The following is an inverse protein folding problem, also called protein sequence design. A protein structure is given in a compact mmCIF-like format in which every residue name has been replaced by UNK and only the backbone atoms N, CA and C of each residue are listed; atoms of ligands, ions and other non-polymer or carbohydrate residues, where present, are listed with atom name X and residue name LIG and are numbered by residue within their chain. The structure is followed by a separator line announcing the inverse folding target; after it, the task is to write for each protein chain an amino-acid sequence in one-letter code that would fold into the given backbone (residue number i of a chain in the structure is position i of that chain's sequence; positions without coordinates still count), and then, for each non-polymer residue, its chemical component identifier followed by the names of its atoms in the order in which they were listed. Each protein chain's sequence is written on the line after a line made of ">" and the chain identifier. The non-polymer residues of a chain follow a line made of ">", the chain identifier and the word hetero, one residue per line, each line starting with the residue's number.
data_IF_508685755593
#
_entry.id   IF_508685755593
#
_cell.length_a   1.000
_cell.length_b   1.000
_cell.length_c   1.000
_cell.angle_alpha   90.00
_cell.angle_beta   90.00
_cell.angle_gamma   90.00
#
_symmetry.space_group_name_H-M   'P 1'
#
loop_
_entity.id
_entity.type
_entity.pdbx_description
1 polymer ?
#
# COMPACT_ATOMS: atom_id res chain seq x y z
N UNK A 1 82.25 -61.91 28.87
CA UNK A 1 81.10 -61.16 29.15
C UNK A 1 80.85 -60.22 29.16
N UNK A 2 82.30 -58.91 28.98
CA UNK A 2 81.69 -57.37 28.72
C UNK A 2 81.43 -56.43 27.51
N UNK A 3 81.23 -57.77 26.40
CA UNK A 3 80.56 -57.41 24.64
C UNK A 3 78.75 -57.52 25.25
N UNK A 4 77.82 -58.29 26.21
CA UNK A 4 76.87 -58.65 25.90
C UNK A 4 76.44 -57.69 27.41
N UNK A 5 77.56 -57.09 28.46
CA UNK A 5 76.43 -55.97 28.68
C UNK A 5 76.84 -54.57 28.29
N UNK A 6 77.88 -54.35 27.92
CA UNK A 6 77.72 -53.59 26.47
C UNK A 6 76.92 -52.90 25.73
N UNK A 7 76.12 -54.21 25.19
CA UNK A 7 74.80 -54.21 24.37
C UNK A 7 73.89 -53.91 25.20
N UNK A 8 73.79 -54.26 26.37
CA UNK A 8 72.04 -54.48 26.75
C UNK A 8 72.16 -52.73 27.32
N UNK A 9 73.38 -51.93 27.65
CA UNK A 9 73.33 -50.44 28.35
C UNK A 9 72.88 -50.21 26.91
N UNK A 10 73.54 -50.31 25.56
CA UNK A 10 72.83 -49.44 24.69
C UNK A 10 71.51 -49.62 24.19
N UNK A 11 70.79 -51.05 24.54
CA UNK A 11 69.63 -50.98 24.10
C UNK A 11 68.60 -50.34 25.11
N UNK A 12 69.21 -50.28 26.53
CA UNK A 12 68.20 -49.12 27.49
C UNK A 12 68.44 -47.82 27.17
N UNK A 13 69.61 -47.54 26.46
CA UNK A 13 69.71 -46.33 26.87
C UNK A 13 68.88 -45.33 24.94
N UNK A 14 69.05 -46.31 24.69
CA UNK A 14 68.27 -46.08 23.03
C UNK A 14 66.95 -45.75 23.25
N UNK A 15 65.89 -47.23 24.33
CA UNK A 15 64.74 -47.26 24.63
C UNK A 15 64.30 -45.89 25.81
N UNK A 16 65.23 -45.41 26.54
CA UNK A 16 64.90 -44.46 27.18
C UNK A 16 64.71 -43.00 26.03
N UNK A 17 65.95 -42.80 25.11
CA UNK A 17 65.66 -41.83 23.99
C UNK A 17 64.60 -41.96 22.93
N UNK A 18 63.92 -43.28 22.94
CA UNK A 18 62.82 -43.34 22.11
C UNK A 18 61.39 -42.95 23.01
N UNK A 19 61.29 -43.26 24.25
CA UNK A 19 60.35 -42.30 25.15
C UNK A 19 60.22 -41.58 25.49
N UNK A 20 61.21 -40.53 25.41
CA UNK A 20 61.39 -38.99 25.39
C UNK A 20 60.65 -38.20 23.93
N UNK A 21 60.40 -38.84 23.06
CA UNK A 21 60.53 -38.31 21.75
C UNK A 21 59.00 -38.19 21.09
N UNK A 22 57.75 -39.02 22.07
CA UNK A 22 56.47 -39.03 21.86
C UNK A 22 55.95 -38.76 22.76
N UNK A 23 56.02 -36.97 23.08
CA UNK A 23 55.40 -36.27 23.60
C UNK A 23 54.65 -36.09 22.60
N UNK A 24 53.10 -36.96 22.42
CA UNK A 24 52.39 -36.37 21.79
C UNK A 24 52.04 -34.76 21.75
N UNK A 25 51.87 -34.08 20.70
CA UNK A 25 51.67 -32.57 20.53
C UNK A 25 50.33 -32.56 21.48
N UNK A 26 50.55 -32.14 22.19
CA UNK A 26 48.93 -31.13 23.09
C UNK A 26 47.68 -30.79 21.83
N UNK A 27 47.06 -31.56 21.32
CA UNK A 27 45.97 -30.83 20.76
C UNK A 27 45.34 -29.45 21.05
N UNK A 28 45.90 -28.30 21.11
CA UNK A 28 44.82 -27.35 21.62
C UNK A 28 43.48 -27.33 20.95
N UNK A 29 43.00 -27.71 21.48
CA UNK A 29 41.74 -27.89 21.28
C UNK A 29 40.77 -26.26 21.52
N UNK A 30 40.70 -25.75 20.09
CA UNK A 30 40.16 -24.83 19.82
C UNK A 30 38.74 -24.85 20.46
N UNK A 31 38.42 -23.75 21.92
CA UNK A 31 37.06 -23.68 22.23
C UNK A 31 36.12 -22.86 21.61
N UNK A 32 35.23 -22.72 20.88
CA UNK A 32 34.10 -21.83 20.38
C UNK A 32 33.35 -21.29 20.85
N UNK A 33 33.22 -20.05 20.99
CA UNK A 33 32.58 -19.56 22.35
C UNK A 33 31.52 -18.89 21.26
N UNK A 34 29.91 -18.15 21.43
CA UNK A 34 29.28 -17.62 20.32
C UNK A 34 28.54 -16.71 21.38
N UNK A 35 28.36 -15.25 20.88
CA UNK A 35 27.77 -14.54 21.46
C UNK A 35 26.01 -13.93 20.78
N UNK A 36 24.94 -14.15 20.72
CA UNK A 36 24.15 -13.49 20.00
C UNK A 36 23.90 -12.08 20.09
N UNK A 37 23.87 -11.14 19.07
CA UNK A 37 23.71 -9.74 19.05
C UNK A 37 22.29 -9.54 18.24
N UNK A 38 21.59 -8.71 19.12
CA UNK A 38 20.09 -8.54 18.87
C UNK A 38 20.24 -7.30 18.58
N UNK A 39 19.13 -6.61 17.54
CA UNK A 39 18.88 -5.31 17.46
C UNK A 39 17.47 -5.39 17.06
N UNK A 40 16.48 -4.50 17.89
CA UNK A 40 15.29 -4.38 17.64
C UNK A 40 14.55 -3.08 16.29
N UNK A 41 13.98 -3.33 15.41
CA UNK A 41 13.76 -2.25 14.52
C UNK A 41 12.11 -2.21 14.81
N UNK A 42 12.06 -0.75 14.74
CA UNK A 42 10.01 -0.71 14.94
C UNK A 42 9.21 0.11 14.01
N UNK A 43 8.43 -1.14 13.94
CA UNK A 43 7.67 -0.82 12.65
C UNK A 43 6.83 0.84 12.72
N UNK A 44 7.11 1.29 10.89
CA UNK A 44 6.86 3.00 10.66
C UNK A 44 6.00 2.68 9.38
N UNK A 45 5.24 4.21 9.36
CA UNK A 45 4.59 4.35 8.00
C UNK A 45 4.54 5.54 8.00
N UNK A 46 4.35 6.37 6.32
CA UNK A 46 4.51 7.68 6.15
C UNK A 46 3.41 7.51 4.67
N UNK A 47 3.11 8.67 4.53
CA UNK A 47 2.16 8.79 3.50
C UNK A 47 2.54 10.29 2.46
N UNK A 48 2.84 10.25 1.66
CA UNK A 48 2.51 10.94 0.29
C UNK A 48 1.97 12.25 0.07
N UNK A 49 2.38 13.54 0.24
CA UNK A 49 1.25 14.54 -0.23
C UNK A 49 1.36 14.49 -1.75
N UNK A 50 0.05 14.27 -2.56
CA UNK A 50 -0.26 14.12 -3.83
C UNK A 50 -0.57 15.45 -4.11
N UNK A 51 0.00 15.60 -5.72
CA UNK A 51 -0.76 16.86 -6.38
C UNK A 51 -1.90 17.32 -6.93
N UNK A 52 -2.51 18.56 -6.34
CA UNK A 52 -3.80 18.57 -6.74
C UNK A 52 -4.11 18.43 -8.03
N UNK A 53 -5.72 17.83 -8.12
CA UNK A 53 -6.31 17.13 -9.61
C UNK A 53 -7.15 18.23 -10.06
N UNK A 54 -6.71 19.32 -10.89
CA UNK A 54 -7.58 19.57 -12.17
C UNK A 54 -8.30 18.63 -13.42
N UNK A 55 -9.33 18.30 -12.96
CA UNK A 55 -10.53 17.86 -13.82
C UNK A 55 -10.60 18.91 -15.13
N UNK A 56 -10.84 17.85 -16.47
CA UNK A 56 -10.57 18.27 -17.73
C UNK A 56 -11.97 18.37 -18.63
N UNK A 57 -12.18 18.75 -19.45
CA UNK A 57 -12.28 20.33 -19.43
C UNK A 57 -13.39 20.57 -19.09
N UNK A 58 -13.70 21.96 -18.78
CA UNK A 58 -14.43 22.23 -18.37
C UNK A 58 -16.14 22.03 -18.33
N UNK A 59 -16.66 22.30 -17.56
CA UNK A 59 -18.17 21.74 -17.45
C UNK A 59 -19.17 23.07 -18.27
N UNK A 60 -19.95 23.19 -19.64
CA UNK A 60 -21.02 23.96 -19.84
C UNK A 60 -21.84 24.17 -18.61
N UNK A 61 -21.89 25.41 -17.56
CA UNK A 61 -23.22 25.81 -16.71
C UNK A 61 -24.34 25.71 -16.40
N UNK A 62 -24.81 25.55 -17.81
CA UNK A 62 -26.28 25.32 -18.13
C UNK A 62 -27.19 24.22 -19.27
N UNK A 63 -26.17 23.53 -19.79
CA UNK A 63 -26.40 22.54 -20.79
C UNK A 63 -25.48 21.11 -20.13
N UNK A 64 -24.58 21.56 -19.39
CA UNK A 64 -23.81 20.29 -18.91
C UNK A 64 -22.88 20.07 -19.87
N UNK A 65 -22.34 18.29 -19.61
CA UNK A 65 -21.90 17.47 -20.37
C UNK A 65 -22.35 15.90 -20.48
N UNK A 66 -23.51 15.70 -20.63
CA UNK A 66 -24.11 14.46 -20.39
C UNK A 66 -23.63 13.44 -21.18
N UNK A 67 -23.54 12.29 -20.51
CA UNK A 67 -22.90 10.94 -20.96
C UNK A 67 -21.20 11.60 -21.68
N UNK A 68 -20.48 12.41 -21.26
CA UNK A 68 -19.33 12.55 -21.32
C UNK A 68 -18.69 12.94 -19.96
N UNK A 69 -18.81 12.39 -19.02
CA UNK A 69 -17.98 12.74 -17.66
C UNK A 69 -16.61 13.23 -17.83
N UNK A 70 -16.63 13.91 -16.85
CA UNK A 70 -14.75 14.43 -16.86
C UNK A 70 -14.25 13.88 -15.67
N UNK A 71 -12.97 13.64 -15.51
CA UNK A 71 -11.76 12.49 -15.12
C UNK A 71 -10.94 13.56 -14.74
N UNK A 72 -10.05 12.91 -13.32
CA UNK A 72 -8.96 13.32 -12.78
C UNK A 72 -8.40 12.17 -11.95
N UNK A 73 -7.21 12.28 -11.80
CA UNK A 73 -6.36 10.84 -10.90
C UNK A 73 -5.58 11.95 -9.73
N UNK A 74 -4.97 11.11 -8.70
CA UNK A 74 -3.94 11.47 -7.91
C UNK A 74 -3.68 10.17 -7.73
N UNK A 75 -2.54 10.03 -6.57
CA UNK A 75 -1.43 9.14 -6.43
C UNK A 75 -1.10 9.40 -5.23
N UNK A 76 -1.31 8.62 -4.22
CA UNK A 76 -0.42 8.60 -2.69
C UNK A 76 0.44 7.42 -2.35
N UNK A 77 1.23 7.78 -2.45
CA UNK A 77 2.73 6.58 -1.96
C UNK A 77 2.45 6.36 -0.79
N UNK A 78 2.36 5.08 0.17
CA UNK A 78 2.46 4.97 1.40
C UNK A 78 3.32 4.28 1.29
N UNK A 79 4.53 3.91 2.29
CA UNK A 79 5.78 3.35 2.69
C UNK A 79 5.69 2.79 4.13
N UNK A 80 5.48 1.81 4.28
CA UNK A 80 5.65 1.23 5.92
C UNK A 80 6.69 -0.75 5.92
N UNK A 81 7.04 -0.50 7.01
CA UNK A 81 7.85 -1.58 7.54
C UNK A 81 7.45 -2.40 8.13
N UNK A 82 6.13 -1.99 8.69
CA UNK A 82 5.09 -3.18 9.03
C UNK A 82 4.79 -4.68 8.45
N UNK A 83 5.30 -5.91 8.78
CA UNK A 83 5.00 -6.87 8.14
C UNK A 83 3.54 -7.30 8.16
N UNK A 84 2.90 -6.38 9.03
CA UNK A 84 1.13 -6.87 8.76
C UNK A 84 0.48 -5.56 6.95
N UNK A 85 1.42 -4.97 7.40
CA UNK A 85 1.18 -4.08 5.96
C UNK A 85 0.25 -3.05 6.45
N UNK A 86 -0.69 -2.37 5.82
CA UNK A 86 -1.78 -1.00 6.57
C UNK A 86 -2.87 -0.87 5.91
N UNK A 87 -3.87 -0.47 6.18
CA UNK A 87 -5.33 0.23 5.72
C UNK A 87 -5.22 1.71 5.62
N UNK A 88 -5.51 1.91 4.09
CA UNK A 88 -6.09 3.42 3.90
C UNK A 88 -7.00 3.94 3.83
N UNK A 89 -7.71 4.64 3.86
CA UNK A 89 -9.23 5.24 4.18
C UNK A 89 -9.50 6.58 3.95
N UNK A 90 -10.18 6.78 2.90
CA UNK A 90 -10.05 8.43 2.13
C UNK A 90 -11.91 8.85 2.79
N UNK A 91 -11.63 10.14 2.69
CA UNK A 91 -12.75 11.21 3.21
C UNK A 91 -13.04 12.17 2.88
N UNK A 92 -13.85 12.99 1.98
CA UNK A 92 -14.37 14.49 2.27
C UNK A 92 -14.69 15.08 3.12
N UNK A 93 -14.04 16.57 2.98
CA UNK A 93 -14.46 17.16 4.11
C UNK A 93 -15.75 18.36 4.37
N UNK A 94 -16.93 17.92 3.72
CA UNK A 94 -17.47 18.12 2.89
C UNK A 94 -18.78 17.70 2.93
N UNK A 95 -20.30 17.76 2.81
CA UNK A 95 -21.16 17.13 2.28
C UNK A 95 -22.41 18.37 1.68
N UNK A 96 -22.32 18.50 0.56
CA UNK A 96 -21.89 17.70 -0.65
C UNK A 96 -20.25 18.10 -1.03
N UNK A 97 -19.78 17.19 -1.68
CA UNK A 97 -18.26 17.39 -1.22
C UNK A 97 -17.62 18.49 -2.69
N UNK A 98 -18.11 19.04 -3.71
CA UNK A 98 -17.93 19.63 -4.68
C UNK A 98 -18.30 20.70 -4.58
N UNK A 99 -17.95 22.12 -4.25
CA UNK A 99 -18.49 23.40 -3.99
C UNK A 99 -17.83 24.14 -4.72
N UNK A 100 -18.41 25.28 -5.26
CA UNK A 100 -18.34 26.60 -5.58
C UNK A 100 -18.25 27.34 -3.87
N UNK A 101 -19.31 27.35 -2.98
CA UNK A 101 -20.07 28.15 -2.81
C UNK A 101 -21.33 27.66 -1.65
N UNK A 102 -21.59 27.69 -0.73
CA UNK A 102 -23.17 26.89 0.41
C UNK A 102 -24.04 26.90 -0.97
N UNK A 103 -24.30 27.25 -1.94
CA UNK A 103 -25.24 27.39 -2.70
C UNK A 103 -25.39 26.22 -4.01
N UNK A 104 -24.12 26.31 -4.79
CA UNK A 104 -23.71 25.69 -5.93
C UNK A 104 -22.60 24.81 -5.69
N UNK A 105 -23.04 23.61 -6.04
CA UNK A 105 -22.25 22.51 -5.53
C UNK A 105 -22.54 21.52 -6.77
N UNK A 106 -22.10 20.67 -6.68
CA UNK A 106 -22.11 19.38 -7.55
C UNK A 106 -22.61 18.39 -6.17
N UNK A 107 -24.03 17.37 -6.43
CA UNK A 107 -24.09 16.38 -5.34
C UNK A 107 -23.32 15.10 -5.44
N UNK A 108 -23.01 15.01 -4.59
CA UNK A 108 -22.28 13.35 -4.17
C UNK A 108 -22.73 12.42 -5.22
N UNK A 109 -21.92 11.55 -6.17
CA UNK A 109 -22.74 10.30 -6.75
C UNK A 109 -23.63 9.75 -5.76
N UNK A 110 -24.72 8.89 -6.89
CA UNK A 110 -25.71 8.34 -5.94
C UNK A 110 -25.73 6.94 -6.10
N UNK A 111 -24.82 5.83 -5.70
CA UNK A 111 -24.53 4.58 -6.45
C UNK A 111 -26.35 3.96 -6.14
N UNK A 112 -26.63 2.64 -7.17
CA UNK A 112 -27.78 2.29 -6.77
C UNK A 112 -28.36 1.83 -5.89
N UNK A 113 -26.80 0.83 -5.34
CA UNK A 113 -27.32 0.05 -3.98
C UNK A 113 -26.26 1.03 -3.58
N UNK A 114 -27.18 1.47 -2.13
CA UNK A 114 -26.62 2.47 -1.07
C UNK A 114 -25.17 1.80 -0.21
N UNK A 115 -23.89 2.69 -0.45
CA UNK A 115 -22.98 2.07 0.09
C UNK A 115 -22.48 0.92 -0.47
N UNK A 116 -22.93 0.89 -1.86
CA UNK A 116 -22.12 -0.27 -3.06
C UNK A 116 -21.47 0.58 -3.93
N UNK A 117 -20.71 -0.15 -4.91
CA UNK A 117 -20.02 1.09 -6.00
C UNK A 117 -20.46 0.48 -7.00
N UNK A 118 -21.08 1.07 -8.07
CA UNK A 118 -21.64 1.07 -8.90
C UNK A 118 -20.16 0.13 -10.23
N UNK A 119 -20.81 -0.56 -10.52
CA UNK A 119 -19.92 -1.17 -11.70
C UNK A 119 -19.24 -0.34 -13.00
N UNK A 120 -20.28 0.50 -13.13
CA UNK A 120 -20.08 1.57 -14.12
C UNK A 120 -20.83 3.11 -13.96
N UNK A 121 -19.89 4.42 -14.13
CA UNK A 121 -20.69 5.28 -13.96
C UNK A 121 -22.27 5.59 -14.37
N UNK A 122 -22.99 5.73 -13.35
CA UNK A 122 -24.02 5.81 -13.71
C UNK A 122 -24.93 7.49 -14.70
N UNK A 123 -25.11 7.59 -15.49
CA UNK A 123 -25.38 8.54 -15.84
C UNK A 123 -26.22 10.05 -15.37
N UNK A 124 -25.86 10.99 -14.96
CA UNK A 124 -26.51 11.87 -13.83
C UNK A 124 -28.02 12.52 -14.63
N UNK A 125 -29.02 11.82 -13.79
CA UNK A 125 -30.06 12.33 -14.42
C UNK A 125 -30.21 14.21 -14.76
N UNK A 126 -31.34 14.30 -15.52
CA UNK A 126 -31.63 15.73 -16.35
C UNK A 126 -31.86 16.69 -14.65
N UNK A 127 -31.21 17.65 -15.06
CA UNK A 127 -31.39 19.07 -13.80
C UNK A 127 -30.46 18.09 -12.70
N UNK A 128 -29.66 17.16 -12.58
CA UNK A 128 -28.30 16.87 -11.53
C UNK A 128 -26.80 17.03 -12.11
N UNK A 129 -25.91 17.49 -10.77
CA UNK A 129 -24.21 17.49 -11.09
C UNK A 129 -24.23 16.66 -10.48
N UNK A 130 -23.01 15.30 -10.66
CA UNK A 130 -22.23 14.77 -9.72
C UNK A 130 -20.71 14.63 -9.45
N UNK A 131 -20.69 14.40 -7.91
CA UNK A 131 -19.08 14.27 -8.47
C UNK A 131 -19.06 13.17 -7.32
N UNK A 132 -17.92 11.71 -8.10
CA UNK A 132 -17.60 10.51 -7.18
C UNK A 132 -16.61 10.10 -7.49
N UNK A 133 -15.92 8.92 -6.74
CA UNK A 133 -14.23 8.68 -7.18
C UNK A 133 -14.07 6.86 -6.99
N UNK A 134 -13.24 6.60 -7.77
CA UNK A 134 -13.17 4.81 -7.43
C UNK A 134 -11.44 4.80 -7.36
N UNK A 135 -11.11 3.73 -6.72
CA UNK A 135 -9.85 3.58 -6.39
C UNK A 135 -8.91 2.64 -7.52
N UNK A 136 -8.12 2.75 -8.07
CA UNK A 136 -7.12 2.02 -8.79
C UNK A 136 -5.47 1.79 -8.54
N UNK A 137 -5.40 0.94 -7.33
CA UNK A 137 -3.99 1.02 -6.77
C UNK A 137 -3.22 -0.23 -7.60
N UNK A 138 -1.75 -0.02 -7.24
CA UNK A 138 -0.73 -0.34 -8.31
C UNK A 138 -0.68 -1.75 -8.25
N UNK A 139 -0.76 -2.70 -6.65
CA UNK A 139 -0.97 -3.93 -6.64
C UNK A 139 -2.70 -3.76 -6.52
N UNK A 140 -3.52 -4.53 -7.30
CA UNK A 140 -4.87 -4.72 -7.01
C UNK A 140 -4.88 -5.91 -5.97
N UNK A 141 -4.34 -6.58 -5.66
CA UNK A 141 -4.24 -7.82 -4.70
C UNK A 141 -4.77 -6.82 -2.85
N UNK A 142 -4.59 -5.63 -3.07
CA UNK A 142 -4.37 -4.62 -1.81
C UNK A 142 -6.06 -3.72 -2.07
N UNK A 143 -6.39 -3.84 -3.06
CA UNK A 143 -7.55 -3.17 -2.96
C UNK A 143 -8.59 -3.56 -1.87
N UNK A 144 -9.16 -2.61 -1.65
CA UNK A 144 -10.79 -2.76 -0.36
C UNK A 144 -11.28 -3.55 -0.80
N UNK A 145 -12.24 -4.44 -0.25
CA UNK A 145 -13.22 -5.77 -1.10
C UNK A 145 -14.16 -4.98 -1.72
N UNK A 146 -14.37 -4.07 -1.16
CA UNK A 146 -15.74 -2.60 -1.89
C UNK A 146 -15.56 -2.25 -3.14
N UNK A 147 -14.16 -2.23 -3.54
CA UNK A 147 -13.74 -1.90 -4.59
C UNK A 147 -13.49 -2.95 -5.59
N UNK A 148 -13.37 -3.90 -4.94
CA UNK A 148 -12.73 -5.27 -6.13
C UNK A 148 -13.84 -5.63 -6.94
N UNK A 149 -14.24 -6.44 -8.04
CA UNK A 149 -15.00 -6.57 -8.87
C UNK A 149 -15.19 -8.20 -9.59
N UNK A 150 -15.84 -8.30 -10.19
CA UNK A 150 -15.95 -9.98 -11.20
C UNK A 150 -16.46 -9.58 -12.75
N UNK A 151 -16.22 -8.47 -13.37
CA UNK A 151 -16.31 -8.27 -14.17
C UNK A 151 -17.38 -7.18 -14.48
N UNK A 152 -18.53 -6.87 -13.64
CA UNK A 152 -20.16 -6.70 -13.99
C UNK A 152 -20.43 -6.23 -12.54
N UNK A 153 -20.22 -6.45 -11.38
CA UNK A 153 -20.69 -5.91 -10.60
C UNK A 153 -18.94 -5.63 -9.39
N UNK A 154 -19.29 -4.53 -8.35
CA UNK A 154 -18.53 -4.32 -7.52
C UNK A 154 -19.10 -5.02 -6.05
N UNK A 155 -17.91 -4.92 -5.09
CA UNK A 155 -17.85 -5.61 -4.05
C UNK A 155 -17.94 -7.11 -3.97
N UNK A 156 -17.46 -7.53 -5.08
CA UNK A 156 -17.72 -8.93 -5.65
C UNK A 156 -16.42 -9.52 -6.20
N UNK A 157 -15.73 -10.86 -6.55
CA UNK A 157 -14.50 -11.01 -7.18
C UNK A 157 -12.75 -10.89 -6.74
N UNK A 158 -12.44 -10.79 -7.35
CA UNK A 158 -10.43 -10.39 -6.85
C UNK A 158 -10.04 -9.60 -7.75
N UNK A 159 -10.86 -8.95 -8.74
CA UNK A 159 -10.36 -7.91 -9.88
C UNK A 159 -10.49 -6.52 -9.36
N UNK A 160 -9.81 -5.25 -9.93
CA UNK A 160 -10.01 -4.34 -10.05
C UNK A 160 -9.72 -3.71 -11.04
N UNK A 161 -10.95 -3.11 -12.01
CA UNK A 161 -10.97 -3.11 -13.22
C UNK A 161 -10.66 -1.35 -13.50
N UNK A 162 -9.86 -0.99 -14.20
CA UNK A 162 -10.13 0.57 -14.31
C UNK A 162 -11.31 1.18 -14.71
N UNK A 163 -11.14 2.09 -14.15
CA UNK A 163 -12.91 3.28 -14.33
C UNK A 163 -13.94 2.15 -14.33
N UNK A 164 -13.87 1.09 -12.67
CA UNK A 164 -14.63 0.60 -12.47
C UNK A 164 -15.24 1.32 -10.70
N UNK A 165 -16.21 0.57 -10.36
CA UNK A 165 -16.68 0.61 -8.50
C UNK A 165 -16.56 1.93 -7.89
N UNK A 166 -17.60 3.09 -8.65
CA UNK A 166 -17.65 4.35 -8.66
C UNK A 166 -18.41 4.67 -7.34
N UNK A 167 -17.95 5.33 -6.35
CA UNK A 167 -18.93 5.81 -4.99
C UNK A 167 -18.80 7.05 -4.89
N UNK A 168 -19.55 7.70 -4.14
CA UNK A 168 -19.85 9.14 -3.92
C UNK A 168 -18.54 8.74 -2.92
N UNK A 169 -18.39 10.67 -2.53
CA UNK A 169 -17.35 11.15 -1.33
C UNK A 169 -18.10 11.39 -0.17
N UNK A 170 -17.91 11.07 0.85
CA UNK A 170 -18.26 10.77 2.11
C UNK A 170 -17.48 11.23 3.36
N UNK A 171 -18.45 12.22 3.90
CA UNK A 171 -17.56 12.66 5.52
C UNK A 171 -16.59 11.95 6.36
N UNK A 172 -17.38 10.71 5.76
CA UNK A 172 -17.17 9.11 6.77
C UNK A 172 -15.75 8.65 6.11
N UNK A 173 -14.92 8.00 6.86
CA UNK A 173 -13.93 7.06 6.34
C UNK A 173 -14.47 6.10 6.02
N UNK A 174 -14.33 5.86 4.62
CA UNK A 174 -14.22 4.66 3.46
C UNK A 174 -12.62 4.01 3.23
N UNK A 175 -12.79 2.73 3.51
CA UNK A 175 -11.64 1.86 3.57
C UNK A 175 -11.27 1.98 2.07
N UNK A 176 -10.72 1.88 1.30
CA UNK A 176 -9.92 2.19 -0.44
C UNK A 176 -8.76 0.90 -0.04
N UNK A 177 -8.24 0.37 0.49
CA UNK A 177 -6.87 -0.11 0.54
C UNK A 177 -6.96 -1.34 1.38
N UNK A 178 -6.50 -2.48 1.75
CA UNK A 178 -6.16 -3.01 2.47
C UNK A 178 -4.93 -4.01 2.34
N UNK A 179 -3.64 -3.87 2.61
CA UNK A 179 -2.31 -4.57 2.52
C UNK A 179 -2.08 -5.58 3.60
N UNK A 180 -1.53 -6.24 3.11
CA UNK A 180 -1.75 -7.19 4.63
C UNK A 180 0.12 -7.45 4.58
N UNK A 181 1.19 -6.98 3.86
CA UNK A 181 2.47 -7.24 4.00
C UNK A 181 3.28 -5.72 4.34
N UNK A 182 4.54 -5.87 4.31
CA UNK A 182 5.47 -4.51 4.40
C UNK A 182 4.98 -3.93 2.52
N UNK A 183 5.59 -2.58 2.66
CA UNK A 183 5.53 -2.00 1.52
C UNK A 183 7.36 -2.21 0.72
N UNK A 184 7.72 -2.22 -0.24
CA UNK A 184 9.49 -1.68 -0.74
C UNK A 184 9.71 -0.33 -0.24
N UNK A 185 10.80 -0.64 -0.14
CA UNK A 185 11.24 1.03 0.25
C UNK A 185 10.65 2.19 -0.91
N UNK A 186 10.26 2.40 -1.93
CA UNK A 186 9.83 2.49 -3.14
C UNK A 186 8.58 2.92 -2.38
N UNK A 187 7.83 2.26 -1.53
CA UNK A 187 6.53 2.27 -1.33
C UNK A 187 5.44 2.01 -2.21
N UNK A 188 4.14 2.07 -2.14
CA UNK A 188 2.88 1.52 -3.23
C UNK A 188 2.32 2.58 -3.21
N UNK A 189 2.10 2.68 -4.46
CA UNK A 189 1.20 3.80 -5.42
C UNK A 189 -0.36 3.18 -5.36
N UNK A 190 -1.26 4.93 -4.66
CA UNK A 190 -2.60 3.92 -4.51
C UNK A 190 -2.83 5.61 -5.15
N UNK A 191 -3.82 5.10 -6.26
CA UNK A 191 -4.17 6.22 -7.45
C UNK A 191 -6.04 5.93 -6.98
N UNK A 192 -6.55 7.54 -6.68
CA UNK A 192 -7.79 7.56 -6.38
C UNK A 192 -8.06 8.63 -7.62
N UNK A 193 -9.38 8.24 -8.60
CA UNK A 193 -9.94 8.58 -9.71
C UNK A 193 -10.74 9.23 -9.45
N UNK A 194 -10.57 10.64 -9.39
CA UNK A 194 -12.43 11.24 -9.57
C UNK A 194 -13.16 11.66 -10.54
N UNK A 195 -14.50 11.91 -10.80
CA UNK A 195 -15.12 11.92 -11.90
C UNK A 195 -16.64 12.62 -11.60
N UNK A 196 -16.61 13.82 -12.70
CA UNK A 196 -17.69 14.59 -12.41
C UNK A 196 -18.78 14.84 -13.89
N UNK A 197 -20.03 14.72 -14.02
CA UNK A 197 -20.79 14.47 -14.59
C UNK A 197 -22.41 15.62 -14.31
N UNK A 198 -22.56 16.77 -15.71
CA UNK A 198 -23.58 17.88 -15.18
C UNK A 198 -24.36 17.81 -16.11
N UNK A 199 -25.91 17.36 -15.58
CA UNK A 199 -27.00 16.94 -17.09
C UNK A 199 -28.03 18.04 -17.16
N UNK A 200 -27.68 19.43 -17.17
CA UNK A 200 -28.36 20.41 -17.46
C UNK A 200 -28.82 21.42 -16.34
N UNK A 201 -28.14 20.37 -15.20
CA UNK A 201 -27.96 21.34 -13.57
C UNK A 201 -27.18 22.76 -14.12
N UNK A 202 -27.91 23.89 -13.40
CA UNK A 202 -27.36 25.40 -14.05
C UNK A 202 -26.64 25.37 -12.86
N UNK A 203 -25.32 25.33 -12.99
CA UNK A 203 -23.38 25.73 -12.47
C UNK A 203 -23.11 26.82 -12.74
N UNK A 204 -23.56 27.82 -11.35
CA UNK A 204 -22.63 29.27 -11.66
C UNK A 204 -21.27 29.13 -12.13
N UNK A 205 -20.79 30.18 -12.93
CA UNK A 205 -19.18 30.11 -13.16
C UNK A 205 -18.40 30.38 -12.08
N UNK A 206 -17.14 29.36 -12.45
CA UNK A 206 -16.36 29.53 -11.31
C UNK A 206 -15.54 28.11 -10.43
N UNK A 207 -14.58 28.05 -10.38
CA UNK A 207 -13.95 26.85 -9.78
C UNK A 207 -14.51 25.84 -8.61
N UNK A 208 -15.30 24.88 -8.71
CA UNK A 208 -15.60 23.78 -7.98
C UNK A 208 -14.90 22.60 -7.40
N UNK A 209 -14.48 23.10 -5.85
CA UNK A 209 -13.50 22.08 -5.97
C UNK A 209 -13.97 21.21 -4.32
N UNK A 210 -13.43 20.40 -4.27
CA UNK A 210 -13.14 18.99 -3.12
C UNK A 210 -12.75 18.93 -2.74
N UNK A 211 -11.95 18.78 -1.08
CA UNK A 211 -11.13 18.36 -0.48
C UNK A 211 -11.04 16.88 -0.27
N UNK A 212 -10.02 16.47 -0.33
CA UNK A 212 -10.41 14.32 0.30
C UNK A 212 -9.00 14.41 1.19
N UNK A 213 -9.34 13.89 2.31
CA UNK A 213 -8.29 13.55 2.92
C UNK A 213 -7.83 11.87 2.53
N UNK A 214 -6.87 11.34 2.42
CA UNK A 214 -6.46 10.27 2.66
C UNK A 214 -5.68 9.63 4.32
N UNK A 215 -5.93 8.82 5.19
CA UNK A 215 -5.09 8.16 6.15
C UNK A 215 -4.46 6.72 5.43
N UNK A 216 -3.35 6.98 6.28
CA UNK A 216 -3.20 5.45 6.18
C UNK A 216 -2.56 5.24 7.67
N UNK A 217 -3.01 3.87 7.82
CA UNK A 217 -2.78 3.13 9.66
C UNK A 217 -2.06 1.78 9.35
N UNK A 218 -1.27 1.57 10.33
CA UNK A 218 -0.86 0.29 10.86
C UNK A 218 -1.75 -1.17 10.65
N UNK A 219 -1.94 -1.83 10.20
CA UNK A 219 -2.42 -3.03 10.47
C UNK A 219 -1.95 -3.75 11.96
#
# INVERSE_FOLDING_TARGET
>A
MMKRILSLVLIINLMAYTGFLVSEPDIANAVEDSVVVTQGVTAEITISSPIDVTMSADIPGITGNPGSPRTGATTWTVITNNNTGFVMSIKSTSTPSMILDGTYNFSDYSPVAVNVPDYSWGAAGAGVAEFGYTVEPATVADTATLFKDNGSACNAGASNSANTCWLNASTTDVTVINRTTETTSAGEDEIVRFQTESNAKYLKEGNYGATITATATMN
#
